data_IF_787940118852
#
_entry.id   IF_787940118852
#
_cell.length_a   1.000
_cell.length_b   1.000
_cell.length_c   1.000
_cell.angle_alpha   90.00
_cell.angle_beta   90.00
_cell.angle_gamma   90.00
#
_symmetry.space_group_name_H-M   'P 1'
#
loop_
_entity.id
_entity.type
_entity.pdbx_description
1 polymer ?
#
# COMPACT_ATOMS: atom_id res chain seq x y z
N UNK A 1 0.20 -59.29 -8.81
CA UNK A 1 -1.17 -57.83 -9.71
C UNK A 1 -1.81 -58.20 -8.44
N UNK A 2 -1.66 -57.12 -7.19
CA UNK A 2 -2.68 -57.44 -6.02
C UNK A 2 -2.72 -55.90 -5.97
N UNK A 3 -3.53 -55.13 -6.33
CA UNK A 3 -3.83 -53.59 -6.19
C UNK A 3 -5.30 -53.65 -4.79
N UNK A 4 -4.49 -53.09 -3.65
CA UNK A 4 -5.17 -52.90 -2.19
C UNK A 4 -5.78 -51.11 -2.27
N UNK A 5 -7.04 -51.11 -1.97
CA UNK A 5 -7.36 -49.93 -1.76
C UNK A 5 -7.83 -49.87 -0.53
N UNK A 6 -7.11 -49.18 0.49
CA UNK A 6 -7.23 -48.51 1.79
C UNK A 6 -8.19 -47.12 1.87
N UNK A 7 -9.41 -47.52 1.96
CA UNK A 7 -10.70 -46.19 2.14
C UNK A 7 -10.50 -45.51 3.51
N UNK A 8 -9.61 -44.65 3.66
CA UNK A 8 -9.60 -43.85 5.35
C UNK A 8 -10.53 -42.70 5.25
N UNK A 9 -11.42 -43.29 6.46
CA UNK A 9 -12.48 -42.34 6.68
C UNK A 9 -12.25 -41.64 7.65
N UNK A 10 -12.17 -40.36 7.30
CA UNK A 10 -11.30 -39.51 8.84
C UNK A 10 -12.29 -38.76 9.46
N UNK A 11 -12.99 -39.35 10.07
CA UNK A 11 -14.23 -38.34 11.06
C UNK A 11 -13.52 -37.06 11.76
N UNK A 12 -13.59 -35.63 11.26
CA UNK A 12 -13.37 -34.63 12.15
C UNK A 12 -14.36 -34.41 13.11
N UNK A 13 -14.15 -34.71 14.29
CA UNK A 13 -15.10 -34.36 15.56
C UNK A 13 -14.52 -32.35 15.24
N UNK A 14 -15.44 -31.96 15.04
CA UNK A 14 -14.98 -30.27 15.53
C UNK A 14 -15.69 -29.83 16.81
N UNK A 15 -14.21 -29.98 17.51
CA UNK A 15 -14.62 -29.43 18.99
C UNK A 15 -14.50 -27.82 18.61
N UNK A 16 -15.50 -26.82 18.74
CA UNK A 16 -15.27 -25.42 18.86
C UNK A 16 -15.06 -25.03 20.12
N UNK A 17 -13.94 -24.94 20.54
CA UNK A 17 -13.34 -24.13 21.77
C UNK A 17 -13.27 -22.47 21.45
N UNK A 18 -13.92 -22.03 21.76
CA UNK A 18 -13.97 -20.41 21.44
C UNK A 18 -13.34 -20.09 22.45
N UNK A 19 -11.78 -20.15 22.21
CA UNK A 19 -10.86 -19.14 22.82
C UNK A 19 -10.67 -17.53 22.62
N UNK A 20 -10.85 -16.94 23.63
CA UNK A 20 -10.74 -15.50 23.51
C UNK A 20 -9.36 -15.29 22.94
N UNK A 21 -9.51 -14.84 21.68
CA UNK A 21 -7.96 -13.92 21.22
C UNK A 21 -7.10 -13.63 22.00
N UNK A 22 -5.53 -13.61 21.97
CA UNK A 22 -4.75 -12.94 22.71
C UNK A 22 -4.74 -11.32 22.37
N UNK A 23 -4.44 -10.44 23.22
CA UNK A 23 -4.90 -8.58 23.35
C UNK A 23 -3.85 -8.62 22.30
N UNK A 24 -2.59 -9.09 22.65
CA UNK A 24 -1.51 -8.93 21.51
C UNK A 24 -0.92 -10.32 21.05
N UNK A 25 -0.51 -10.36 19.37
CA UNK A 25 -0.09 -11.40 18.43
C UNK A 25 1.16 -10.90 17.92
N UNK A 26 2.12 -11.21 18.39
CA UNK A 26 3.44 -11.10 17.61
C UNK A 26 3.63 -12.12 15.97
N UNK A 27 4.31 -11.79 15.18
CA UNK A 27 4.35 -12.98 13.84
C UNK A 27 5.38 -11.94 13.13
N UNK A 28 5.27 -12.86 11.77
CA UNK A 28 6.61 -12.32 11.04
C UNK A 28 5.65 -12.20 9.80
N UNK A 29 5.39 -11.16 8.73
CA UNK A 29 5.17 -11.05 7.56
C UNK A 29 5.83 -11.38 6.53
N UNK A 30 6.17 -11.89 5.52
CA UNK A 30 6.91 -11.73 4.16
C UNK A 30 5.92 -11.55 3.16
N UNK A 31 6.76 -10.92 2.14
CA UNK A 31 6.10 -10.88 0.61
C UNK A 31 7.55 -10.54 -0.34
N UNK A 32 6.73 -10.78 -1.83
CA UNK A 32 7.57 -10.66 -3.02
C UNK A 32 6.69 -9.97 -4.11
N UNK A 33 7.19 -8.80 -4.56
CA UNK A 33 6.98 -9.15 -6.27
C UNK A 33 7.71 -7.59 -6.76
N UNK A 34 6.98 -7.44 -7.75
CA UNK A 34 8.14 -6.55 -9.06
C UNK A 34 7.28 -4.97 -8.75
N UNK A 35 7.82 -4.24 -8.67
CA UNK A 35 7.88 -2.88 -7.88
C UNK A 35 8.53 -1.81 -8.63
N UNK A 36 8.04 -0.74 -9.24
CA UNK A 36 8.43 0.30 -9.69
C UNK A 36 8.84 1.19 -8.63
N UNK A 37 10.63 1.61 -9.55
CA UNK A 37 11.21 2.14 -8.38
C UNK A 37 10.59 3.60 -7.91
N UNK A 38 10.09 4.33 -8.70
CA UNK A 38 8.96 5.60 -8.02
C UNK A 38 8.18 5.38 -8.86
N UNK A 39 6.70 6.31 -8.39
CA UNK A 39 5.59 6.35 -9.27
C UNK A 39 5.89 6.49 -10.82
N UNK A 40 5.04 6.20 -11.64
CA UNK A 40 4.97 6.66 -13.04
C UNK A 40 6.63 6.26 -13.43
N UNK A 41 7.61 5.97 -12.87
CA UNK A 41 8.94 5.21 -13.43
C UNK A 41 8.30 4.32 -14.60
N UNK A 42 9.13 4.14 -15.85
CA UNK A 42 8.71 3.04 -16.42
C UNK A 42 9.92 1.32 -16.13
N UNK A 43 10.46 1.85 -15.27
CA UNK A 43 11.61 0.71 -14.52
C UNK A 43 11.27 0.12 -13.04
N UNK A 44 11.66 -1.14 -12.91
CA UNK A 44 11.05 -1.78 -11.79
C UNK A 44 12.01 -2.90 -11.45
N UNK A 45 11.76 -3.84 -10.31
CA UNK A 45 12.53 -4.91 -9.99
C UNK A 45 11.68 -5.76 -8.96
N UNK A 46 12.38 -6.78 -8.85
CA UNK A 46 11.79 -7.97 -7.50
C UNK A 46 12.24 -7.06 -6.29
N UNK A 47 11.26 -7.24 -5.58
CA UNK A 47 11.63 -6.52 -3.82
C UNK A 47 10.99 -7.59 -3.27
N UNK A 48 11.55 -7.66 -2.37
CA UNK A 48 11.23 -8.97 -1.06
C UNK A 48 11.71 -8.03 0.48
N UNK A 49 10.33 -8.32 1.22
CA UNK A 49 10.47 -7.95 2.44
C UNK A 49 9.69 -8.41 3.66
N UNK A 50 10.82 -8.94 4.97
CA UNK A 50 10.19 -9.40 5.54
C UNK A 50 10.11 -8.59 6.88
N UNK A 51 8.77 -8.01 7.73
CA UNK A 51 8.28 -7.91 8.44
C UNK A 51 8.02 -8.49 9.46
N UNK A 52 8.47 -7.93 11.03
CA UNK A 52 7.86 -8.20 12.64
C UNK A 52 6.78 -7.46 12.07
N UNK A 53 5.31 -8.07 12.27
CA UNK A 53 3.97 -8.14 12.54
C UNK A 53 3.73 -7.89 14.12
N UNK A 54 2.93 -7.12 14.65
CA UNK A 54 2.46 -6.77 15.63
C UNK A 54 0.42 -6.58 15.64
N UNK A 55 -0.28 -7.60 15.72
CA UNK A 55 -1.74 -7.42 15.88
C UNK A 55 -1.65 -6.65 17.37
N UNK A 56 -2.62 -5.75 17.73
CA UNK A 56 -3.19 -5.24 19.11
C UNK A 56 -4.60 -5.31 18.74
N UNK A 57 -5.44 -6.35 19.43
CA UNK A 57 -6.62 -6.21 19.12
C UNK A 57 -7.43 -5.20 20.41
N UNK A 58 -7.26 -4.03 20.16
CA UNK A 58 -7.55 -2.87 20.79
C UNK A 58 -8.61 -2.47 19.26
N UNK A 59 -9.59 -1.47 19.54
CA UNK A 59 -10.01 -1.14 18.41
C UNK A 59 -9.47 0.21 18.12
N UNK A 60 -8.45 0.60 18.65
CA UNK A 60 -7.41 1.78 17.64
C UNK A 60 -7.04 1.35 16.72
N UNK A 61 -5.80 0.12 16.88
CA UNK A 61 -4.93 0.15 15.71
C UNK A 61 -5.41 -1.19 14.86
N UNK A 62 -5.53 -0.90 13.96
CA UNK A 62 -5.84 -1.97 12.53
C UNK A 62 -4.42 -2.43 11.81
N UNK A 63 -3.93 -3.69 11.24
CA UNK A 63 -3.40 -4.14 10.35
C UNK A 63 -4.08 -4.87 9.65
N UNK A 64 -4.57 -4.74 8.33
CA UNK A 64 -5.78 -5.60 7.43
C UNK A 64 -5.15 -4.99 6.10
N UNK A 65 -6.17 -5.56 5.15
CA UNK A 65 -6.06 -5.53 3.56
C UNK A 65 -6.02 -3.60 3.47
N UNK A 66 -6.49 -3.07 4.24
CA UNK A 66 -6.34 -1.30 3.80
C UNK A 66 -5.27 -0.99 4.72
N UNK A 67 -4.08 -1.64 4.79
CA UNK A 67 -2.92 -1.11 5.62
C UNK A 67 -3.21 -1.23 7.24
N UNK A 68 -1.60 -0.37 8.14
CA UNK A 68 -1.28 -0.17 9.37
C UNK A 68 -1.78 0.97 9.39
N UNK A 69 -3.22 1.23 10.79
CA UNK A 69 -3.82 2.55 10.56
C UNK A 69 -3.93 2.52 12.09
N UNK A 70 -4.22 3.62 12.42
CA UNK A 70 -4.71 3.75 14.07
C UNK A 70 -6.39 4.53 13.96
N UNK A 71 -7.80 3.56 14.15
CA UNK A 71 -8.85 4.42 13.83
C UNK A 71 -9.33 5.55 15.12
N UNK A 72 -9.79 6.89 14.52
CA UNK A 72 -10.20 7.73 15.81
C UNK A 72 -11.38 7.71 15.72
N UNK A 73 -12.19 7.60 14.79
CA UNK A 73 -13.91 7.50 14.66
C UNK A 73 -14.30 6.56 13.89
N UNK A 74 -15.44 6.05 13.83
CA UNK A 74 -16.59 5.27 13.22
C UNK A 74 -18.14 5.54 13.40
N UNK A 75 -18.11 5.58 12.79
CA UNK A 75 -20.14 5.23 12.63
C UNK A 75 -20.27 4.08 11.04
N UNK A 76 -21.73 4.25 10.94
CA UNK A 76 -21.75 3.51 9.90
C UNK A 76 -21.45 3.51 8.46
N UNK A 77 -21.37 4.79 8.31
CA UNK A 77 -20.65 5.13 6.62
C UNK A 77 -19.58 6.25 6.32
N UNK A 78 -19.10 6.08 7.92
CA UNK A 78 -17.36 6.82 8.03
C UNK A 78 -16.62 6.69 8.77
N UNK A 79 -15.41 6.26 8.40
CA UNK A 79 -14.17 5.94 9.64
C UNK A 79 -13.05 6.87 8.92
N UNK A 80 -12.66 7.45 9.94
CA UNK A 80 -11.16 8.31 9.95
C UNK A 80 -10.53 7.44 10.40
N UNK A 81 -9.43 6.95 10.46
CA UNK A 81 -8.29 6.64 11.02
C UNK A 81 -6.49 7.73 10.51
N UNK A 82 -5.49 7.04 11.32
CA UNK A 82 -4.23 8.00 10.96
C UNK A 82 -3.82 6.58 10.21
N UNK A 83 -3.24 6.60 8.96
CA UNK A 83 -2.77 5.52 8.39
C UNK A 83 -1.36 5.37 8.13
N UNK A 84 -0.07 4.67 7.81
CA UNK A 84 0.87 4.97 7.88
C UNK A 84 1.27 4.03 6.97
N UNK A 85 2.41 4.22 5.41
CA UNK A 85 3.20 3.57 4.76
C UNK A 85 4.55 3.60 4.56
N UNK A 86 5.35 2.92 4.14
CA UNK A 86 6.47 2.96 3.54
C UNK A 86 6.62 2.58 2.50
N UNK A 87 7.67 3.05 1.78
CA UNK A 87 8.36 2.58 -0.03
C UNK A 87 9.65 2.27 0.23
N UNK A 88 9.81 1.24 -0.77
CA UNK A 88 11.24 1.11 -0.87
C UNK A 88 12.40 1.79 -1.54
N UNK A 89 13.39 1.93 -1.09
CA UNK A 89 14.68 2.65 -1.69
C UNK A 89 14.82 2.32 -3.11
N UNK A 90 15.46 3.16 -4.25
CA UNK A 90 15.81 2.81 -5.01
C UNK A 90 17.20 3.66 -5.76
N UNK A 91 18.17 2.55 -6.35
CA UNK A 91 19.09 3.15 -6.11
C UNK A 91 19.48 3.83 -8.01
N UNK A 92 19.81 4.62 -8.22
CA UNK A 92 19.71 5.41 -9.24
C UNK A 92 20.96 5.10 -10.81
N UNK A 93 21.80 4.39 -10.11
CA UNK A 93 22.64 4.05 -11.35
C UNK A 93 21.89 2.67 -11.75
N UNK A 94 20.72 2.10 -11.19
CA UNK A 94 20.21 0.69 -11.98
C UNK A 94 18.99 1.49 -12.48
N UNK A 95 18.70 2.41 -12.91
CA UNK A 95 17.61 3.04 -13.48
C UNK A 95 18.49 4.40 -14.55
N UNK A 96 17.59 4.04 -15.80
CA UNK A 96 18.40 4.36 -16.66
C UNK A 96 17.93 6.00 -17.02
N UNK A 97 16.82 6.05 -16.35
CA UNK A 97 16.10 7.50 -16.36
C UNK A 97 16.82 8.50 -15.19
N UNK A 98 17.37 7.94 -14.24
CA UNK A 98 18.52 8.65 -13.18
C UNK A 98 19.75 8.51 -12.87
N UNK A 99 19.88 7.72 -13.74
CA UNK A 99 21.68 6.85 -14.03
C UNK A 99 22.28 8.51 -13.32
N UNK A 100 23.33 8.41 -12.63
CA UNK A 100 24.37 9.76 -11.98
C UNK A 100 23.62 10.63 -11.22
N UNK A 101 22.42 10.31 -10.87
CA UNK A 101 21.18 11.00 -9.82
C UNK A 101 21.87 10.63 -8.45
N UNK A 102 21.13 11.73 -7.36
CA UNK A 102 21.62 10.79 -6.39
C UNK A 102 19.81 10.05 -6.32
N UNK A 103 20.35 8.79 -5.15
CA UNK A 103 19.62 7.28 -4.88
C UNK A 103 18.73 8.16 -4.67
N UNK A 104 17.07 7.80 -4.32
CA UNK A 104 16.05 7.58 -3.60
C UNK A 104 15.62 6.79 -2.27
N UNK A 105 15.98 7.13 -0.95
CA UNK A 105 16.03 6.89 0.02
C UNK A 105 14.70 6.09 0.56
N UNK A 106 14.62 5.47 1.05
CA UNK A 106 13.41 4.71 2.18
C UNK A 106 12.21 5.80 1.96
N UNK A 107 10.95 5.59 2.17
CA UNK A 107 9.64 6.67 1.99
C UNK A 107 9.22 6.38 3.09
N UNK A 108 8.68 7.15 4.75
CA UNK A 108 7.32 6.77 5.00
C UNK A 108 6.74 8.04 5.11
N UNK A 109 5.39 7.57 5.10
CA UNK A 109 4.39 7.89 4.97
C UNK A 109 2.96 8.08 6.01
N UNK A 110 2.72 8.93 6.21
CA UNK A 110 1.90 8.67 7.64
C UNK A 110 0.63 9.93 7.59
N UNK A 111 -0.55 9.95 7.86
CA UNK A 111 -1.37 11.13 7.53
C UNK A 111 -2.99 10.36 7.81
N UNK A 112 -3.97 11.45 8.03
CA UNK A 112 -5.07 11.03 8.30
C UNK A 112 -6.12 10.80 6.87
N UNK A 113 -6.87 9.45 7.27
CA UNK A 113 -7.39 8.84 5.90
C UNK A 113 -8.90 8.83 6.26
N UNK A 114 -10.30 9.39 5.90
CA UNK A 114 -10.98 9.56 5.42
C UNK A 114 -11.91 8.61 4.38
N UNK A 115 -12.45 7.59 5.58
CA UNK A 115 -13.50 6.52 4.44
C UNK A 115 -14.80 6.73 4.49
N UNK A 116 -15.30 6.42 3.16
CA UNK A 116 -16.72 6.36 2.95
C UNK A 116 -17.84 5.65 2.23
N UNK A 117 -18.33 4.73 3.42
CA UNK A 117 -18.67 3.89 2.81
C UNK A 117 -20.35 4.34 1.62
N UNK A 118 -20.09 4.51 0.65
CA UNK A 118 -20.90 5.62 -0.33
C UNK A 118 -22.22 4.64 -0.26
N UNK A 119 -22.48 3.76 -0.65
CA UNK A 119 -23.39 2.14 -1.47
C UNK A 119 -22.86 1.25 -0.49
N UNK A 120 -24.02 0.65 -0.24
CA UNK A 120 -23.36 -0.97 0.20
C UNK A 120 -24.98 -1.79 0.00
N UNK A 121 -25.03 -2.97 -0.63
CA UNK A 121 -25.85 -3.70 -0.76
C UNK A 121 -25.21 -5.50 -0.59
N UNK A 122 -26.36 -6.42 -0.70
CA UNK A 122 -26.22 -7.45 -1.32
C UNK A 122 -25.10 -7.92 -2.41
N UNK A 123 -25.21 -7.27 -3.44
CA UNK A 123 -24.35 -7.27 -4.67
C UNK A 123 -23.57 -6.53 -4.99
N UNK A 124 -23.26 -5.43 -4.59
CA UNK A 124 -22.43 -4.26 -4.87
C UNK A 124 -22.41 -3.67 -3.68
N UNK A 125 -20.86 -3.17 -3.14
CA UNK A 125 -20.35 -2.05 -2.60
C UNK A 125 -19.20 -1.11 -3.05
N UNK A 126 -19.46 0.33 -2.70
CA UNK A 126 -18.71 1.37 -3.34
C UNK A 126 -18.30 2.16 -1.47
N UNK A 127 -16.76 2.42 -1.77
CA UNK A 127 -16.02 2.81 -0.79
C UNK A 127 -15.32 3.81 -1.38
N UNK A 128 -15.16 5.09 -0.83
CA UNK A 128 -14.31 5.91 -1.22
C UNK A 128 -13.25 6.48 -0.29
N UNK A 129 -12.12 6.74 -0.49
CA UNK A 129 -10.95 7.19 0.69
C UNK A 129 -10.28 8.02 0.13
N UNK A 130 -10.49 8.86 1.19
CA UNK A 130 -9.63 10.00 1.51
C UNK A 130 -8.51 10.55 1.77
N UNK A 131 -7.12 10.08 1.84
CA UNK A 131 -5.88 10.21 2.32
C UNK A 131 -5.02 11.27 2.18
N UNK A 132 -4.66 11.68 2.86
CA UNK A 132 -3.62 13.11 3.33
C UNK A 132 -2.81 12.49 3.91
N UNK A 133 -1.42 12.10 3.70
CA UNK A 133 -0.12 11.90 4.19
C UNK A 133 0.78 13.28 4.08
N UNK A 134 1.56 13.33 4.83
CA UNK A 134 2.99 13.62 5.36
C UNK A 134 3.88 12.64 4.66
N UNK A 135 5.16 13.14 3.83
CA UNK A 135 5.85 12.29 3.62
C UNK A 135 7.43 12.80 4.10
N UNK A 136 8.16 11.85 3.87
CA UNK A 136 9.59 11.84 4.30
C UNK A 136 10.53 10.84 4.05
N UNK A 137 11.67 11.08 3.75
CA UNK A 137 12.71 10.43 3.17
C UNK A 137 13.80 9.80 4.19
N UNK A 138 14.29 8.65 4.01
CA UNK A 138 15.23 7.94 5.43
C UNK A 138 16.12 6.79 4.96
N UNK A 139 17.67 7.28 5.46
CA UNK A 139 18.93 6.36 4.88
C UNK A 139 18.45 5.73 6.39
N UNK A 140 17.91 5.24 7.67
CA UNK A 140 17.96 5.31 9.15
C UNK A 140 19.41 6.11 9.48
N UNK A 141 20.10 7.11 9.07
CA UNK A 141 20.59 8.02 9.98
C UNK A 141 19.97 9.23 10.40
N UNK A 142 19.58 9.50 9.14
CA UNK A 142 18.98 10.98 8.80
C UNK A 142 17.63 10.87 8.11
N UNK A 143 16.21 11.92 8.65
CA UNK A 143 15.19 11.89 7.97
C UNK A 143 15.26 13.55 7.27
N UNK A 144 14.78 13.67 5.97
CA UNK A 144 14.19 14.37 5.25
C UNK A 144 12.90 14.69 5.41
N UNK A 145 12.10 16.15 5.52
CA UNK A 145 10.64 16.31 4.89
C UNK A 145 11.01 16.37 3.49
N UNK A 146 10.04 15.36 3.24
CA UNK A 146 9.60 15.64 1.33
C UNK A 146 8.39 15.92 1.32
N UNK A 147 7.52 16.18 1.76
CA UNK A 147 5.98 17.45 1.38
C UNK A 147 5.06 16.24 1.67
N UNK A 148 3.54 16.57 0.75
CA UNK A 148 2.70 16.01 1.12
C UNK A 148 2.08 15.54 -0.26
N UNK A 149 1.32 13.97 0.03
CA UNK A 149 0.24 13.59 -0.86
C UNK A 149 -0.92 13.50 -0.95
N UNK A 150 -1.71 13.69 -1.65
CA UNK A 150 -2.85 13.63 -1.90
C UNK A 150 -3.56 11.97 -2.58
N UNK A 151 -4.45 11.17 -2.37
CA UNK A 151 -4.49 10.33 -3.34
C UNK A 151 -5.90 9.72 -2.70
N UNK A 152 -7.04 10.39 -3.62
CA UNK A 152 -7.81 9.69 -3.12
C UNK A 152 -8.20 8.53 -4.30
N UNK A 153 -8.98 7.39 -3.77
CA UNK A 153 -9.44 6.28 -3.71
C UNK A 153 -10.94 5.62 -4.33
N UNK A 154 -11.45 5.31 -4.80
CA UNK A 154 -12.42 4.70 -5.22
C UNK A 154 -12.48 3.07 -5.49
N UNK A 155 -13.52 2.52 -4.25
CA UNK A 155 -13.39 0.60 -4.57
C UNK A 155 -15.01 0.27 -4.70
N UNK A 156 -14.39 -0.15 -5.46
CA UNK A 156 -15.71 -0.90 -6.12
C UNK A 156 -16.14 -2.68 -5.93
N UNK A 157 -16.32 -3.06 -5.34
CA UNK A 157 -16.64 -4.08 -4.69
C UNK A 157 -18.04 -4.76 -5.50
N UNK A 158 -17.56 -5.97 -6.25
CA UNK A 158 -18.97 -6.90 -6.70
C UNK A 158 -19.24 -8.26 -6.01
N UNK A 159 -20.15 -8.82 -5.34
CA UNK A 159 -20.43 -9.78 -4.96
C UNK A 159 -21.33 -11.10 -5.90
N UNK A 160 -20.29 -12.18 -6.32
CA UNK A 160 -20.44 -12.63 -7.36
C UNK A 160 -21.63 -13.83 -6.43
N UNK A 161 -20.93 -14.27 -5.44
CA UNK A 161 -22.04 -15.38 -4.64
C UNK A 161 -20.67 -14.86 -2.73
N UNK A 162 -21.27 -16.16 -2.10
CA UNK A 162 -20.92 -15.70 -0.54
C UNK A 162 -19.38 -16.28 -0.05
N UNK A 163 -18.62 -16.97 -1.67
CA UNK A 163 -17.34 -17.27 -1.86
C UNK A 163 -16.32 -16.22 -2.32
N UNK A 164 -17.12 -15.77 -3.90
CA UNK A 164 -16.64 -15.26 -4.12
C UNK A 164 -16.77 -13.43 -5.22
N UNK A 165 -16.08 -12.76 -4.77
CA UNK A 165 -16.10 -11.15 -4.98
C UNK A 165 -14.99 -10.83 -5.76
N UNK A 166 -15.43 -9.75 -6.51
CA UNK A 166 -14.47 -8.48 -7.50
C UNK A 166 -14.33 -7.69 -7.07
N UNK A 167 -13.12 -7.33 -7.07
CA UNK A 167 -12.94 -5.75 -6.58
C UNK A 167 -11.72 -5.01 -7.19
N UNK A 168 -12.83 -3.51 -7.78
CA UNK A 168 -11.98 -2.93 -9.01
C UNK A 168 -11.74 -1.50 -8.22
N UNK A 169 -10.40 -1.20 -7.89
CA UNK A 169 -9.88 -0.26 -7.42
C UNK A 169 -9.19 1.07 -8.61
N UNK A 170 -9.96 2.26 -8.37
CA UNK A 170 -9.30 3.47 -9.12
C UNK A 170 -8.72 4.56 -8.43
N UNK A 171 -7.42 4.58 -8.25
CA UNK A 171 -6.35 5.77 -7.67
C UNK A 171 -6.34 7.10 -7.99
N UNK A 172 -5.66 8.18 -7.76
CA UNK A 172 -5.65 9.07 -8.13
C UNK A 172 -4.58 9.91 -7.15
N UNK A 173 -3.19 10.01 -8.06
CA UNK A 173 -2.15 10.73 -7.27
C UNK A 173 -1.94 12.49 -6.94
N UNK A 174 -1.90 12.97 -6.01
CA UNK A 174 -1.30 14.64 -6.12
C UNK A 174 -0.25 14.71 -5.47
N UNK A 175 0.32 15.55 -5.33
CA UNK A 175 1.80 15.57 -4.66
C UNK A 175 2.21 17.00 -4.51
N UNK A 176 2.82 17.92 -3.53
CA UNK A 176 3.69 18.65 -3.31
C UNK A 176 4.94 18.86 -4.24
N UNK A 177 5.66 20.14 -4.72
CA UNK A 177 6.39 20.34 -5.84
C UNK A 177 7.28 19.57 -4.93
N UNK A 178 7.79 19.70 -3.62
CA UNK A 178 9.11 19.29 -2.86
C UNK A 178 9.10 17.27 -3.17
N UNK A 179 7.87 17.40 -3.32
CA UNK A 179 7.90 15.59 -4.12
C UNK A 179 8.10 14.93 -4.51
N UNK A 180 7.63 15.88 -5.59
CA UNK A 180 7.52 15.37 -7.08
C UNK A 180 9.44 15.74 -7.45
N UNK A 181 9.92 16.68 -6.93
CA UNK A 181 10.84 17.23 -7.10
C UNK A 181 12.26 16.07 -6.57
N UNK A 182 11.74 15.63 -5.74
CA UNK A 182 12.56 14.20 -5.10
C UNK A 182 12.37 13.19 -6.47
N UNK A 183 11.43 12.89 -6.70
CA UNK A 183 11.35 11.95 -8.05
C UNK A 183 11.70 12.16 -9.76
N UNK A 184 11.57 13.36 -9.98
CA UNK A 184 11.39 13.82 -11.10
C UNK A 184 12.15 14.93 -11.27
N UNK A 185 12.76 15.92 -9.92
CA UNK A 185 13.62 16.97 -10.67
C UNK A 185 14.63 16.59 -11.28
N UNK A 186 15.31 17.42 -12.29
CA UNK A 186 16.91 17.12 -13.23
C UNK A 186 17.99 18.47 -12.58
N UNK A 187 18.55 18.77 -11.79
CA UNK A 187 18.44 19.68 -11.55
C UNK A 187 19.93 20.23 -12.15
N UNK A 188 20.23 21.22 -12.53
CA UNK A 188 21.97 21.65 -13.53
C UNK A 188 22.94 20.61 -13.63
N UNK A 189 23.16 20.47 -12.52
CA UNK A 189 24.45 19.54 -12.34
C UNK A 189 24.18 17.93 -12.43
N UNK A 190 22.69 17.68 -12.91
CA UNK A 190 22.15 16.17 -13.18
C UNK A 190 22.16 16.09 -14.66
N UNK A 191 22.21 17.46 -15.72
CA UNK A 191 21.88 17.28 -16.66
C UNK A 191 22.87 16.67 -17.73
N UNK A 192 22.36 15.81 -18.63
CA UNK A 192 23.26 15.29 -19.31
C UNK A 192 23.25 15.26 -20.82
N UNK A 193 23.82 14.74 -22.03
CA UNK A 193 23.16 15.15 -23.34
C UNK A 193 21.88 14.36 -23.57
N UNK A 194 21.38 13.21 -22.94
CA UNK A 194 20.23 12.70 -22.88
C UNK A 194 19.33 13.19 -21.86
N UNK A 195 19.35 13.60 -20.71
CA UNK A 195 18.71 14.26 -19.94
C UNK A 195 18.64 15.63 -19.66
N UNK A 196 18.18 16.02 -20.11
CA UNK A 196 17.56 17.71 -19.92
C UNK A 196 17.44 18.09 -18.79
N UNK A 197 17.76 19.49 -17.95
CA UNK A 197 17.13 19.92 -17.00
C UNK A 197 15.89 19.62 -17.08
N UNK A 198 14.87 19.90 -15.85
CA UNK A 198 13.40 19.72 -15.54
C UNK A 198 13.26 19.78 -14.16
N UNK A 199 12.49 21.00 -14.09
CA UNK A 199 11.47 21.65 -13.29
C UNK A 199 10.35 20.30 -12.93
N UNK A 200 10.21 20.24 -11.59
CA UNK A 200 9.20 19.34 -11.58
C UNK A 200 8.28 20.44 -10.72
N UNK A 201 6.30 19.95 -11.09
CA UNK A 201 5.82 21.00 -10.65
C UNK A 201 4.32 20.24 -9.39
N UNK A 202 4.36 20.66 -8.15
CA UNK A 202 3.05 20.04 -7.83
C UNK A 202 1.84 19.50 -8.54
N UNK A 203 1.46 18.81 -8.40
CA UNK A 203 -0.35 17.95 -8.87
C UNK A 203 -0.29 17.18 -9.17
N UNK A 204 -0.89 16.53 -10.24
CA UNK A 204 -0.91 15.38 -10.57
C UNK A 204 0.05 14.23 -10.97
N UNK A 205 0.60 13.51 -10.26
CA UNK A 205 1.10 12.71 -10.43
C UNK A 205 0.92 11.46 -11.19
N UNK A 206 -0.08 10.90 -10.72
CA UNK A 206 -0.66 9.56 -12.14
C UNK A 206 -1.91 8.82 -11.36
N UNK A 207 -2.21 7.50 -11.97
CA UNK A 207 -3.11 6.95 -11.71
C UNK A 207 -3.04 5.55 -11.78
N UNK A 208 -3.66 4.65 -10.66
CA UNK A 208 -3.77 3.56 -10.82
C UNK A 208 -5.24 2.87 -11.17
N UNK A 209 -5.01 1.62 -11.91
CA UNK A 209 -6.40 0.64 -11.62
C UNK A 209 -5.80 -0.08 -11.80
N UNK A 210 -6.35 -1.24 -10.53
CA UNK A 210 -6.30 -2.53 -9.56
C UNK A 210 -7.04 -3.32 -9.62
N UNK A 211 -7.51 -4.79 -10.30
CA UNK A 211 -8.47 -5.68 -9.84
C UNK A 211 -8.09 -6.79 -9.18
N UNK A 212 -8.29 -6.99 -8.23
CA UNK A 212 -8.42 -8.27 -7.39
C UNK A 212 -9.75 -8.55 -6.85
N UNK A 213 -9.47 -10.52 -6.86
CA UNK A 213 -10.44 -11.50 -6.52
C UNK A 213 -10.41 -11.95 -5.43
N UNK A 214 -11.09 -12.56 -4.72
CA UNK A 214 -11.21 -13.59 -3.48
C UNK A 214 -12.38 -14.15 -3.43
#
# INVERSE_FOLDING_TARGET
MFYSILFTILTCFSFSIQAKLPLYELGLAGGGGYIFDYPAANQGRMRYIAIPTGKYRGQIFRNDRKGTRARFFKNEFLDIDLSFSASFPANSENNDARKGMQDLDWLGEIGPRLNIDAFHSKKFRIEVELPLRYVFSTDFNFTKQRGFRFYPQIDLTKYINHRFKINLSFKMNWATEQLTDYFYEVPQADVTQSRKRFNAKSGYVGGDISTFFS
#
